data_IF_279767302159
#
_entry.id   IF_279767302159
#
_cell.length_a   1.000
_cell.length_b   1.000
_cell.length_c   1.000
_cell.angle_alpha   90.00
_cell.angle_beta   90.00
_cell.angle_gamma   90.00
#
_symmetry.space_group_name_H-M   'P 1'
#
loop_
_entity.id
_entity.type
_entity.pdbx_description
1 polymer ?
#
# COMPACT_ATOMS: atom_id res chain seq x y z
N UNK A 1 44.63 -50.19 80.97
CA UNK A 1 44.63 -51.60 80.81
C UNK A 1 43.61 -51.41 80.56
N UNK A 2 42.69 -51.87 79.23
CA UNK A 2 41.80 -52.37 78.82
C UNK A 2 41.82 -51.57 77.27
N UNK A 3 41.46 -53.02 75.54
CA UNK A 3 40.96 -53.53 75.64
C UNK A 3 39.62 -53.01 75.00
N UNK A 4 39.39 -53.65 73.22
CA UNK A 4 38.28 -53.73 72.46
C UNK A 4 37.61 -52.73 71.85
N UNK A 5 37.19 -53.09 70.45
CA UNK A 5 36.89 -53.99 69.65
C UNK A 5 35.82 -53.77 68.87
N UNK A 6 35.34 -53.38 67.79
CA UNK A 6 34.18 -53.40 66.93
C UNK A 6 33.06 -52.32 66.64
N UNK A 7 32.62 -51.46 66.24
CA UNK A 7 31.84 -51.99 64.73
C UNK A 7 31.83 -51.65 63.44
N UNK A 8 31.07 -52.95 62.93
CA UNK A 8 31.10 -52.08 61.27
C UNK A 8 29.55 -51.45 61.08
N UNK A 9 29.07 -50.96 60.35
CA UNK A 9 28.07 -50.05 60.10
C UNK A 9 27.19 -49.61 58.42
N UNK A 10 27.47 -50.04 57.48
CA UNK A 10 26.66 -49.88 56.31
C UNK A 10 26.39 -48.96 55.97
N UNK A 11 26.68 -48.85 54.58
CA UNK A 11 26.65 -48.09 53.42
C UNK A 11 24.77 -46.90 53.49
N UNK A 12 25.19 -46.30 52.53
CA UNK A 12 24.06 -45.20 51.84
C UNK A 12 24.62 -44.28 50.47
N UNK A 13 25.13 -45.47 49.79
CA UNK A 13 25.11 -44.98 48.30
C UNK A 13 24.34 -44.30 47.68
N UNK A 14 23.39 -43.42 47.55
CA UNK A 14 22.50 -43.15 46.80
C UNK A 14 23.01 -42.42 45.42
N UNK A 15 22.52 -43.08 44.22
CA UNK A 15 23.06 -42.71 43.12
C UNK A 15 23.00 -41.06 42.57
N UNK A 16 23.48 -40.55 42.53
CA UNK A 16 22.89 -39.11 41.75
C UNK A 16 23.24 -39.30 40.31
N UNK A 17 21.17 -40.25 40.12
CA UNK A 17 20.82 -40.46 38.51
C UNK A 17 19.16 -39.87 38.70
N UNK A 18 18.71 -38.91 37.86
CA UNK A 18 17.59 -38.95 37.32
C UNK A 18 16.78 -37.05 37.53
N UNK A 19 17.67 -36.16 37.29
CA UNK A 19 16.76 -35.12 36.42
C UNK A 19 17.59 -34.35 35.46
N UNK A 20 18.09 -35.12 34.79
CA UNK A 20 18.38 -34.23 33.56
C UNK A 20 16.73 -33.94 32.62
N UNK A 21 16.03 -32.81 32.97
CA UNK A 21 15.24 -32.66 32.31
C UNK A 21 15.70 -32.39 30.98
N UNK A 22 15.25 -33.43 30.04
CA UNK A 22 15.88 -33.40 28.41
C UNK A 22 14.86 -31.61 27.97
N UNK A 23 15.30 -30.75 28.40
CA UNK A 23 15.07 -29.45 27.38
C UNK A 23 15.74 -29.52 26.11
N UNK A 24 14.26 -30.11 25.27
CA UNK A 24 14.75 -30.15 23.76
C UNK A 24 15.64 -28.65 23.12
N UNK A 25 16.79 -29.37 22.90
CA UNK A 25 17.50 -27.87 22.62
C UNK A 25 17.23 -27.60 21.19
N UNK A 26 16.49 -26.36 21.06
CA UNK A 26 15.82 -26.46 19.44
C UNK A 26 17.28 -26.09 18.53
N UNK A 27 17.00 -26.78 17.87
CA UNK A 27 18.07 -27.00 16.05
C UNK A 27 18.44 -25.77 15.82
N UNK A 28 19.67 -25.67 15.24
CA UNK A 28 19.78 -24.24 14.53
C UNK A 28 18.86 -23.63 13.11
N UNK A 29 18.20 -24.39 12.77
CA UNK A 29 17.39 -24.50 12.05
C UNK A 29 16.01 -24.01 12.58
N UNK A 30 15.65 -24.94 13.70
CA UNK A 30 14.56 -24.27 14.74
C UNK A 30 14.48 -22.72 15.32
N UNK A 31 15.75 -22.99 15.46
CA UNK A 31 15.82 -21.09 15.93
C UNK A 31 15.88 -20.13 15.08
N UNK A 32 16.00 -20.22 13.63
CA UNK A 32 16.42 -19.62 12.39
C UNK A 32 14.57 -19.20 12.03
N UNK A 33 13.69 -20.14 11.79
CA UNK A 33 12.51 -20.39 11.89
C UNK A 33 11.72 -19.56 12.86
N UNK A 34 11.79 -19.18 14.29
CA UNK A 34 11.30 -18.86 15.07
C UNK A 34 11.70 -17.26 15.48
N UNK A 35 13.22 -17.08 15.10
CA UNK A 35 13.77 -15.89 15.25
C UNK A 35 13.08 -15.19 13.42
N UNK A 36 12.81 -15.79 12.74
CA UNK A 36 12.42 -15.16 11.19
C UNK A 36 10.92 -15.04 11.33
N UNK A 37 10.28 -16.02 12.18
CA UNK A 37 8.97 -15.47 12.16
C UNK A 37 8.69 -14.57 13.40
N UNK A 38 9.55 -13.85 14.56
CA UNK A 38 9.39 -12.75 15.37
C UNK A 38 9.78 -11.76 14.90
N UNK A 39 10.96 -11.73 13.98
CA UNK A 39 11.11 -10.93 13.09
C UNK A 39 9.80 -10.30 12.23
N UNK A 40 9.68 -11.37 11.34
CA UNK A 40 8.17 -11.30 10.43
C UNK A 40 7.25 -10.01 11.35
N UNK A 41 6.64 -10.28 12.30
CA UNK A 41 6.01 -9.82 13.25
C UNK A 41 6.10 -8.58 13.48
N UNK A 42 7.30 -8.36 13.90
CA UNK A 42 8.07 -6.79 14.12
C UNK A 42 8.09 -5.68 12.89
N UNK A 43 8.90 -6.32 11.69
CA UNK A 43 9.31 -5.44 10.27
C UNK A 43 7.89 -5.13 9.84
N UNK A 44 6.42 -6.61 9.54
CA UNK A 44 5.36 -6.25 9.07
C UNK A 44 4.53 -5.26 10.16
N UNK A 45 4.74 -4.90 11.30
CA UNK A 45 3.90 -3.65 11.88
C UNK A 45 4.94 -3.12 11.82
N UNK A 46 6.13 -2.51 11.44
CA UNK A 46 6.54 -1.59 11.10
C UNK A 46 6.59 -0.85 9.65
N UNK A 47 6.34 -1.40 8.91
CA UNK A 47 5.72 -1.62 7.89
C UNK A 47 4.45 -1.02 7.39
N UNK A 48 3.54 -1.69 8.40
CA UNK A 48 2.30 -1.41 8.67
C UNK A 48 2.08 0.12 8.81
N UNK A 49 2.56 0.40 10.02
CA UNK A 49 2.88 1.95 10.88
C UNK A 49 3.11 2.92 10.03
N UNK A 50 4.14 2.53 9.37
CA UNK A 50 5.23 3.51 8.01
C UNK A 50 3.50 3.77 7.20
N UNK A 51 2.92 2.82 6.65
CA UNK A 51 2.48 3.51 6.11
C UNK A 51 0.85 3.84 6.19
N UNK A 52 0.51 3.59 6.94
CA UNK A 52 -0.78 4.58 8.06
C UNK A 52 -0.43 5.84 8.36
N UNK A 53 0.83 5.95 8.85
CA UNK A 53 1.11 7.41 8.75
C UNK A 53 1.80 8.43 7.70
N UNK A 54 2.59 7.78 6.98
CA UNK A 54 3.12 8.11 5.65
C UNK A 54 1.74 8.87 4.30
N UNK A 55 0.46 7.81 4.51
CA UNK A 55 -0.33 7.85 3.21
C UNK A 55 -0.55 9.05 2.59
N UNK A 56 -1.26 10.56 3.93
CA UNK A 56 -1.71 11.99 3.29
C UNK A 56 -0.96 12.14 2.79
N UNK A 57 0.49 12.34 2.92
CA UNK A 57 1.55 12.95 2.76
C UNK A 57 2.17 12.71 1.46
N UNK A 58 2.12 11.88 1.23
CA UNK A 58 2.27 11.53 -0.72
C UNK A 58 0.62 11.44 -0.78
N UNK A 59 -0.03 11.99 -1.04
CA UNK A 59 -1.35 12.02 -1.67
C UNK A 59 -2.39 10.93 -1.62
N UNK A 60 -2.57 10.08 -0.55
CA UNK A 60 -3.19 9.24 -0.38
C UNK A 60 -4.53 8.62 0.91
N UNK A 61 -5.42 8.51 0.98
CA UNK A 61 -6.04 8.06 1.88
C UNK A 61 -5.69 6.88 2.34
N UNK A 62 -5.08 6.37 3.18
CA UNK A 62 -4.94 5.21 3.88
C UNK A 62 -5.94 4.08 3.99
N UNK A 63 -7.48 4.68 4.38
CA UNK A 63 -8.92 3.51 4.34
C UNK A 63 -9.26 2.63 3.18
N UNK A 64 -8.82 3.43 2.45
CA UNK A 64 -8.76 3.46 0.20
C UNK A 64 -7.91 2.13 0.50
N UNK A 65 -6.29 2.85 0.83
CA UNK A 65 -5.58 1.72 0.44
C UNK A 65 -5.28 0.36 1.21
N UNK A 66 -5.84 0.44 2.18
CA UNK A 66 -6.26 -0.78 2.99
C UNK A 66 -7.50 -1.69 2.23
N UNK A 67 -8.61 -1.01 1.83
CA UNK A 67 -9.24 -1.52 1.26
C UNK A 67 -9.04 -2.30 -0.12
N UNK A 68 -8.11 -1.28 -0.78
CA UNK A 68 -7.65 -2.14 -2.31
C UNK A 68 -6.70 -3.27 -1.94
N UNK A 69 -5.53 -3.07 -0.74
CA UNK A 69 -5.22 -4.16 -0.22
C UNK A 69 -6.18 -5.75 0.27
N UNK A 70 -6.87 -5.50 0.63
CA UNK A 70 -8.37 -6.24 1.79
C UNK A 70 -9.21 -7.00 0.03
N UNK A 71 -8.88 -5.93 -0.87
CA UNK A 71 -9.57 -6.64 -2.08
C UNK A 71 -8.78 -7.97 -2.60
N UNK A 72 -7.25 -8.25 -2.55
CA UNK A 72 -6.93 -9.34 -2.68
C UNK A 72 -7.12 -10.37 -2.31
N UNK A 73 -7.52 -10.69 -0.95
CA UNK A 73 -8.50 -11.82 -0.36
C UNK A 73 -10.19 -11.96 -0.31
N UNK A 74 -10.06 -11.20 -0.88
CA UNK A 74 -12.01 -10.66 -1.01
C UNK A 74 -12.59 -10.36 -1.93
N UNK A 75 -11.48 -9.69 -2.92
CA UNK A 75 -12.04 -9.66 -4.09
C UNK A 75 -13.52 -7.87 -3.98
N UNK A 76 -14.07 -8.15 -5.24
CA UNK A 76 -14.71 -7.43 -5.22
C UNK A 76 -16.00 -6.67 -3.99
N UNK A 77 -16.02 -8.01 -2.81
CA UNK A 77 -16.60 -7.92 -1.64
C UNK A 77 -15.90 -6.99 -0.96
N UNK A 78 -14.21 -6.63 -1.14
CA UNK A 78 -14.18 -5.69 -0.31
C UNK A 78 -13.98 -3.90 -0.70
N UNK A 79 -14.69 -3.81 -1.88
CA UNK A 79 -14.83 -2.50 -2.25
C UNK A 79 -15.83 -1.85 -2.12
N UNK A 80 -16.03 -1.06 -1.34
CA UNK A 80 -17.13 -0.13 -0.16
C UNK A 80 -16.96 1.20 -0.66
N UNK A 81 -17.91 2.06 -1.02
CA UNK A 81 -17.79 3.68 -1.26
C UNK A 81 -17.49 4.47 0.31
N UNK A 82 -17.48 4.16 1.20
CA UNK A 82 -17.24 4.11 2.29
C UNK A 82 -16.76 2.99 3.40
N UNK A 83 -14.97 2.84 3.10
CA UNK A 83 -14.79 1.85 4.19
C UNK A 83 -15.10 1.77 5.22
N UNK A 84 -15.61 0.32 5.70
CA UNK A 84 -15.73 -0.43 7.16
C UNK A 84 -14.54 -0.71 7.39
N UNK A 85 -14.49 -0.73 9.04
CA UNK A 85 -13.68 -1.30 9.49
C UNK A 85 -13.31 -2.38 9.48
N UNK A 86 -13.98 -3.77 8.89
CA UNK A 86 -14.01 -5.11 9.06
C UNK A 86 -13.14 -4.96 7.73
N UNK A 87 -13.42 -4.56 6.59
CA UNK A 87 -12.60 -4.23 5.65
C UNK A 87 -11.27 -3.83 5.76
N UNK A 88 -11.08 -2.82 6.38
CA UNK A 88 -9.63 -1.62 6.73
C UNK A 88 -8.89 -3.10 7.86
N UNK A 89 -9.27 -3.79 8.02
CA UNK A 89 -8.34 -4.60 9.08
C UNK A 89 -8.42 -6.02 8.43
N UNK A 90 -8.80 -6.64 7.76
CA UNK A 90 -8.78 -7.57 6.93
C UNK A 90 -7.77 -6.81 5.87
N UNK A 91 -7.52 -5.76 5.20
CA UNK A 91 -6.38 -5.27 4.79
C UNK A 91 -4.94 -5.22 5.26
N UNK A 92 -5.45 -4.94 6.29
CA UNK A 92 -3.83 -4.80 7.28
C UNK A 92 -3.23 -5.87 8.06
N UNK A 93 -4.52 -7.01 8.23
CA UNK A 93 -3.79 -8.40 8.22
C UNK A 93 -3.48 -9.29 7.29
N UNK A 94 -3.72 -8.94 5.89
CA UNK A 94 -3.48 -9.41 4.72
C UNK A 94 -2.13 -8.82 4.57
N UNK A 95 -1.96 -7.80 4.61
CA UNK A 95 -0.24 -7.11 4.21
C UNK A 95 0.33 -7.18 5.60
N UNK A 96 0.29 -7.37 6.83
CA UNK A 96 1.12 -8.12 7.73
C UNK A 96 1.26 -9.31 7.44
N UNK A 97 0.40 -10.23 6.84
CA UNK A 97 0.35 -11.65 6.43
C UNK A 97 1.98 -11.77 5.38
N UNK A 98 1.59 -11.20 4.52
CA UNK A 98 2.02 -11.02 3.56
C UNK A 98 3.64 -10.66 3.79
N UNK A 99 3.77 -9.63 4.50
CA UNK A 99 5.38 -9.06 4.89
C UNK A 99 5.99 -10.07 6.08
N UNK A 100 4.99 -10.39 6.84
CA UNK A 100 5.13 -11.87 7.76
C UNK A 100 6.38 -13.03 6.78
N UNK A 101 5.18 -13.13 5.30
CA UNK A 101 6.15 -14.35 4.75
C UNK A 101 6.66 -14.24 4.49
N UNK A 102 7.91 -12.94 4.00
CA UNK A 102 9.01 -12.49 3.38
C UNK A 102 10.08 -12.66 4.55
N UNK A 103 9.49 -11.92 5.22
CA UNK A 103 11.16 -12.17 6.61
C UNK A 103 10.86 -13.92 6.72
N UNK A 104 10.09 -14.55 6.53
CA UNK A 104 9.85 -16.29 6.91
C UNK A 104 11.01 -16.90 5.34
N UNK A 105 10.32 -16.72 4.46
CA UNK A 105 11.21 -16.94 3.31
C UNK A 105 12.82 -16.71 3.33
N UNK A 106 13.16 -15.28 3.73
CA UNK A 106 14.51 -14.86 3.50
C UNK A 106 15.49 -15.52 4.50
N UNK A 107 14.98 -15.42 6.09
CA UNK A 107 15.68 -16.42 6.96
C UNK A 107 15.43 -17.82 7.53
N UNK A 108 14.41 -18.70 7.06
CA UNK A 108 13.81 -19.53 7.41
C UNK A 108 14.03 -19.81 6.15
N UNK A 109 13.40 -20.34 4.62
CA UNK A 109 13.39 -21.09 3.13
C UNK A 109 14.67 -20.74 2.78
N UNK A 110 15.32 -19.37 3.25
CA UNK A 110 17.17 -19.11 2.30
C UNK A 110 17.92 -19.36 3.61
N UNK A 111 17.18 -19.51 4.78
CA UNK A 111 18.01 -19.62 6.20
C UNK A 111 19.49 -20.37 6.03
N UNK A 112 19.78 -21.26 5.07
CA UNK A 112 21.19 -22.38 4.91
C UNK A 112 21.91 -20.41 4.11
N UNK A 113 21.64 -19.70 3.43
CA UNK A 113 22.61 -18.46 3.26
C UNK A 113 22.45 -17.39 3.47
N UNK A 114 21.59 -17.39 4.13
CA UNK A 114 21.07 -15.53 5.10
C UNK A 114 21.00 -15.88 6.29
N UNK A 115 21.24 -17.19 7.28
CA UNK A 115 20.77 -16.77 8.54
C UNK A 115 22.27 -16.40 9.63
N UNK A 116 23.37 -16.71 8.61
CA UNK A 116 24.67 -16.25 9.29
C UNK A 116 25.29 -15.16 9.20
N UNK A 117 24.43 -14.04 7.92
CA UNK A 117 25.01 -12.87 7.41
C UNK A 117 24.59 -11.52 8.83
N UNK A 118 26.02 -11.47 8.53
CA UNK A 118 26.34 -9.50 9.42
C UNK A 118 24.91 -8.96 9.55
N UNK A 119 24.66 -7.92 10.40
CA UNK A 119 23.92 -7.36 10.16
C UNK A 119 23.89 -6.11 8.95
N UNK A 120 25.59 -5.54 8.57
CA UNK A 120 25.27 -4.41 7.63
C UNK A 120 25.29 -5.40 6.10
N UNK A 121 25.74 -6.79 6.09
CA UNK A 121 25.10 -7.34 5.01
C UNK A 121 23.83 -7.80 4.50
N UNK A 122 23.40 -7.84 5.66
CA UNK A 122 21.24 -7.83 5.69
C UNK A 122 21.07 -6.24 5.42
N UNK A 123 21.51 -5.60 5.77
CA UNK A 123 21.30 -4.15 5.54
C UNK A 123 21.77 -3.46 4.07
N UNK A 124 22.72 -4.17 3.75
CA UNK A 124 22.85 -3.82 2.33
C UNK A 124 22.13 -4.53 1.25
N UNK A 125 22.03 -6.06 1.56
CA UNK A 125 20.33 -6.76 0.49
C UNK A 125 18.73 -6.33 0.97
N UNK A 126 19.15 -5.28 1.90
CA UNK A 126 17.57 -5.09 1.94
C UNK A 126 17.08 -4.02 0.66
N UNK A 127 17.70 -3.04 -0.11
CA UNK A 127 16.94 -2.80 -1.06
C UNK A 127 16.90 -3.53 -2.07
N UNK A 128 18.04 -4.09 -2.29
CA UNK A 128 17.29 -5.60 -3.56
C UNK A 128 16.63 -6.74 -2.98
N UNK A 129 16.37 -6.83 -2.07
CA UNK A 129 15.78 -7.28 -1.55
C UNK A 129 13.66 -7.31 -1.96
N UNK A 130 13.70 -6.06 -1.34
CA UNK A 130 12.24 -5.33 -1.43
C UNK A 130 12.67 -4.91 -3.25
N UNK A 131 13.25 -4.70 -3.99
CA UNK A 131 12.94 -4.41 -5.07
C UNK A 131 12.37 -6.18 -5.29
N UNK A 132 13.27 -6.88 -5.09
CA UNK A 132 12.49 -8.27 -5.43
C UNK A 132 11.36 -8.67 -5.05
N UNK A 133 10.77 -8.66 -3.85
CA UNK A 133 9.76 -8.99 -3.54
C UNK A 133 8.58 -8.34 -3.86
N UNK A 134 8.77 -6.82 -3.90
CA UNK A 134 7.68 -5.98 -4.31
C UNK A 134 7.73 -6.41 -6.09
N UNK A 135 8.09 -6.42 -6.63
CA UNK A 135 8.47 -6.74 -7.78
C UNK A 135 7.85 -8.07 -7.74
N UNK A 136 7.83 -9.30 -7.31
CA UNK A 136 6.80 -10.54 -6.89
C UNK A 136 5.46 -10.20 -6.82
N UNK A 137 5.36 -9.76 -6.19
CA UNK A 137 3.82 -9.01 -5.47
C UNK A 137 3.13 -8.59 -6.76
N UNK A 138 3.78 -7.19 -7.40
CA UNK A 138 3.12 -6.78 -8.59
C UNK A 138 2.70 -6.71 -9.73
N UNK A 139 3.68 -7.83 -10.02
CA UNK A 139 4.13 -8.11 -11.64
C UNK A 139 3.55 -9.82 -11.57
N UNK A 140 3.08 -10.58 -10.96
CA UNK A 140 2.60 -12.15 -10.67
C UNK A 140 2.16 -12.26 -9.25
N UNK A 141 2.32 -12.44 -7.86
CA UNK A 141 1.51 -12.86 -6.95
C UNK A 141 0.16 -12.31 -7.32
N UNK A 142 -0.01 -11.13 -6.91
CA UNK A 142 -1.18 -10.77 -6.81
C UNK A 142 -1.91 -10.27 -8.10
N UNK A 143 -1.38 -9.81 -9.28
CA UNK A 143 -2.61 -9.84 -10.47
C UNK A 143 -2.75 -11.09 -11.33
N UNK A 144 -1.30 -12.57 -10.68
CA UNK A 144 -1.74 -13.75 -11.72
C UNK A 144 -2.24 -14.60 -10.76
N UNK A 145 -1.05 -14.83 -9.81
CA UNK A 145 -0.75 -16.24 -8.96
C UNK A 145 -0.47 -16.13 -7.84
N UNK A 146 -1.33 -16.30 -6.77
CA UNK A 146 -2.49 -17.33 -6.38
C UNK A 146 -3.80 -16.20 -6.18
N UNK A 147 -3.87 -14.74 -6.51
CA UNK A 147 -4.64 -13.50 -5.93
C UNK A 147 -5.90 -13.46 -7.41
N UNK A 148 -5.53 -13.38 -8.58
CA UNK A 148 -5.72 -13.22 -9.95
C UNK A 148 -6.69 -11.17 -9.88
N UNK A 149 -5.70 -10.54 -8.73
CA UNK A 149 -6.75 -9.26 -8.77
C UNK A 149 -5.63 -8.19 -9.46
N UNK A 150 -5.93 -7.62 -10.40
CA UNK A 150 -5.46 -6.44 -11.14
C UNK A 150 -5.60 -5.21 -9.94
N UNK A 151 -6.75 -5.09 -10.00
CA UNK A 151 -6.81 -3.84 -8.88
C UNK A 151 -5.92 -2.94 -8.14
N UNK A 152 -4.93 -4.03 -7.39
CA UNK A 152 -3.75 -3.71 -6.82
C UNK A 152 -3.03 -2.93 -7.48
N UNK A 153 -2.96 -3.77 -8.37
CA UNK A 153 -1.62 -3.18 -9.78
C UNK A 153 -2.00 -1.94 -10.23
N UNK A 154 -3.18 -1.51 -10.62
CA UNK A 154 -3.89 -0.85 -11.49
C UNK A 154 -3.76 0.52 -10.53
N UNK A 155 -4.11 0.36 -9.00
CA UNK A 155 -4.22 1.56 -8.27
C UNK A 155 -3.38 1.98 -7.08
N UNK A 156 -2.35 1.11 -6.96
CA UNK A 156 -1.24 1.30 -6.37
C UNK A 156 0.08 1.23 -7.10
N UNK A 157 0.59 2.66 -6.94
CA UNK A 157 1.45 2.57 -8.17
C UNK A 157 2.94 1.84 -7.43
N UNK A 158 3.68 1.04 -8.32
CA UNK A 158 4.61 0.29 -7.87
C UNK A 158 5.57 0.63 -6.82
N UNK A 159 6.10 1.92 -7.03
CA UNK A 159 7.06 2.34 -6.17
C UNK A 159 6.59 2.24 -4.75
N UNK A 160 4.97 2.40 -3.77
CA UNK A 160 4.40 2.10 -3.01
C UNK A 160 5.00 0.96 -2.22
N UNK A 161 4.43 -0.34 -3.25
CA UNK A 161 4.80 -1.07 -2.49
C UNK A 161 6.56 -1.75 -2.42
N UNK A 162 7.57 -1.01 -3.42
CA UNK A 162 8.90 -0.98 -3.15
C UNK A 162 9.24 -0.12 -1.93
N UNK A 163 8.72 0.61 -1.37
CA UNK A 163 9.13 1.68 -0.09
C UNK A 163 7.88 0.75 1.08
N UNK A 164 7.06 0.15 1.22
CA UNK A 164 6.51 -0.43 2.47
C UNK A 164 7.56 -1.88 2.28
N UNK A 165 8.22 -2.73 1.39
CA UNK A 165 8.86 -4.00 1.79
C UNK A 165 10.60 -3.60 2.09
N UNK A 166 10.66 -2.29 1.44
CA UNK A 166 12.07 -1.63 1.87
C UNK A 166 12.32 -0.82 3.42
N UNK A 167 10.90 -0.79 3.51
CA UNK A 167 10.55 -0.26 5.58
C UNK A 167 10.57 -1.49 6.03
N UNK A 168 10.06 -2.72 5.82
CA UNK A 168 10.05 -3.92 6.55
C UNK A 168 11.72 -4.96 6.34
N UNK A 169 12.49 -4.30 5.49
CA UNK A 169 13.63 -4.96 4.98
C UNK A 169 15.05 -4.37 6.12
N UNK A 170 14.07 -2.93 5.88
CA UNK A 170 15.18 -2.31 6.75
C UNK A 170 15.56 -2.82 8.50
N UNK A 171 14.93 -3.47 8.87
CA UNK A 171 14.42 -4.64 10.23
C UNK A 171 15.01 -5.01 10.21
N UNK A 172 15.32 -6.22 9.24
CA UNK A 172 16.30 -7.46 9.14
C UNK A 172 17.20 -7.14 9.64
N UNK A 173 18.56 -6.26 9.97
CA UNK A 173 19.56 -6.27 10.56
C UNK A 173 19.49 -6.57 11.87
N UNK A 174 18.15 -6.89 13.13
CA UNK A 174 17.30 -7.43 14.29
C UNK A 174 17.71 -8.46 13.83
N UNK A 175 17.28 -9.10 13.23
CA UNK A 175 17.81 -11.26 13.20
C UNK A 175 18.90 -11.76 14.36
N UNK A 176 19.70 -11.20 13.79
CA UNK A 176 20.93 -12.20 14.45
C UNK A 176 20.66 -11.98 15.67
N UNK A 177 20.11 -10.88 16.23
CA UNK A 177 20.39 -10.65 17.66
C UNK A 177 18.71 -11.23 18.16
N UNK A 178 18.00 -11.39 17.60
CA UNK A 178 16.66 -11.60 17.78
C UNK A 178 17.12 -13.55 18.03
N UNK A 179 17.67 -14.28 17.02
CA UNK A 179 18.31 -15.31 16.92
C UNK A 179 19.03 -15.64 18.40
N UNK A 180 19.75 -15.00 18.59
CA UNK A 180 20.91 -14.93 19.76
C UNK A 180 20.25 -14.99 21.40
N UNK A 181 19.19 -13.88 21.21
CA UNK A 181 18.58 -14.07 22.11
C UNK A 181 17.33 -15.15 22.52
N UNK A 182 16.69 -15.37 21.46
CA UNK A 182 16.03 -16.79 21.58
C UNK A 182 16.83 -17.84 21.69
N UNK A 183 18.31 -18.27 21.41
CA UNK A 183 19.08 -19.12 22.03
C UNK A 183 19.71 -18.89 23.34
N UNK A 184 19.18 -18.08 24.14
CA UNK A 184 19.80 -17.39 25.38
C UNK A 184 21.02 -17.34 25.49
N UNK A 185 22.06 -16.69 24.43
CA UNK A 185 23.61 -16.84 24.63
C UNK A 185 23.36 -14.95 23.87
N UNK A 186 24.83 -14.26 24.69
CA UNK A 186 24.97 -13.07 24.04
C UNK A 186 25.13 -12.75 22.94
N UNK A 187 24.63 -11.69 22.38
CA UNK A 187 24.73 -11.48 20.66
C UNK A 187 26.02 -10.31 20.53
N UNK A 188 26.78 -10.38 19.87
CA UNK A 188 28.01 -9.46 19.49
C UNK A 188 27.10 -8.31 18.81
N UNK A 189 25.80 -8.26 18.31
CA UNK A 189 25.07 -7.53 17.41
C UNK A 189 24.30 -6.66 18.39
N UNK A 190 24.06 -6.76 19.86
CA UNK A 190 23.17 -6.31 20.84
C UNK A 190 23.43 -4.39 20.62
N UNK A 191 24.69 -4.53 20.02
CA UNK A 191 24.95 -2.54 19.88
C UNK A 191 23.88 -2.42 18.56
N UNK A 192 24.24 -2.90 17.48
CA UNK A 192 23.87 -2.38 16.18
C UNK A 192 22.18 -2.77 15.74
N UNK A 193 21.85 -3.79 16.61
CA UNK A 193 20.27 -4.04 16.81
C UNK A 193 19.74 -2.95 18.23
N UNK A 194 20.05 -2.51 19.08
CA UNK A 194 19.82 -1.32 19.76
C UNK A 194 19.67 -0.07 18.71
N UNK A 195 20.75 0.22 18.65
CA UNK A 195 20.41 1.30 17.39
C UNK A 195 19.71 1.41 16.20
N UNK A 196 19.41 0.27 15.73
CA UNK A 196 18.87 -0.38 14.36
C UNK A 196 17.09 -0.03 15.19
N UNK A 197 16.90 -0.49 16.07
CA UNK A 197 15.82 -0.14 16.56
C UNK A 197 15.07 1.00 17.20
N UNK A 198 16.32 1.76 17.99
CA UNK A 198 16.07 2.94 18.29
C UNK A 198 15.75 4.08 16.80
N UNK A 199 16.75 4.13 16.19
CA UNK A 199 16.10 4.34 14.74
C UNK A 199 15.02 4.44 14.23
N UNK A 200 14.41 2.68 13.72
CA UNK A 200 13.17 2.54 13.28
C UNK A 200 12.15 3.36 14.08
N UNK A 201 12.59 3.00 15.70
CA UNK A 201 11.00 3.42 16.75
C UNK A 201 11.56 4.98 16.39
N UNK A 202 12.14 5.42 16.57
CA UNK A 202 11.92 7.28 16.11
C UNK A 202 11.80 7.85 15.01
N UNK A 203 11.59 6.94 14.07
CA UNK A 203 11.11 7.17 12.35
C UNK A 203 9.60 6.86 12.56
N UNK A 204 9.42 6.26 13.08
CA UNK A 204 8.16 5.81 13.14
C UNK A 204 7.30 6.73 14.14
N UNK A 205 8.13 7.23 15.43
CA UNK A 205 7.05 8.47 16.27
C UNK A 205 7.07 9.62 15.35
N UNK A 206 8.29 9.84 14.35
CA UNK A 206 7.99 11.46 13.91
C UNK A 206 7.20 11.29 12.62
N UNK A 207 6.85 10.07 12.04
CA UNK A 207 6.03 10.11 10.99
C UNK A 207 4.50 9.94 12.10
N UNK A 208 4.66 9.08 12.86
CA UNK A 208 3.05 9.30 13.65
C UNK A 208 2.82 10.43 14.46
N UNK A 209 3.70 11.75 14.38
CA UNK A 209 3.94 12.73 15.14
C UNK A 209 3.08 13.50 14.25
N UNK A 210 4.24 13.71 12.71
CA UNK A 210 3.56 14.78 11.90
C UNK A 210 2.33 14.23 11.53
N UNK A 211 1.89 12.75 11.56
CA UNK A 211 0.49 12.57 10.47
C UNK A 211 -0.62 13.07 12.19
N UNK A 212 -0.84 13.11 13.60
CA UNK A 212 -0.99 13.87 14.18
C UNK A 212 -1.67 15.12 14.02
N UNK A 213 -0.15 15.57 13.84
CA UNK A 213 -0.16 17.01 13.27
C UNK A 213 -1.23 17.57 12.43
N UNK A 214 -1.26 16.76 11.75
CA UNK A 214 -1.84 17.07 10.14
C UNK A 214 -3.28 16.71 9.95
N UNK A 215 -3.58 15.89 10.76
CA UNK A 215 -5.09 15.36 11.61
C UNK A 215 -5.49 16.72 12.43
N UNK A 216 -4.63 17.62 12.94
CA UNK A 216 -5.28 18.29 13.23
C UNK A 216 -5.16 19.79 13.00
N UNK A 217 -4.65 19.64 11.20
CA UNK A 217 -4.40 20.87 10.42
C UNK A 217 -3.35 21.72 10.49
N UNK A 218 -2.42 21.14 11.02
CA UNK A 218 -1.20 21.61 11.48
C UNK A 218 0.09 20.85 10.28
N UNK A 219 -0.34 20.63 8.95
CA UNK A 219 0.60 20.46 8.24
C UNK A 219 1.85 21.29 8.08
N UNK A 220 2.81 20.17 7.63
CA UNK A 220 4.16 20.87 7.04
C UNK A 220 4.23 22.38 6.42
N UNK A 221 4.69 23.07 6.64
CA UNK A 221 3.98 24.39 5.45
C UNK A 221 3.78 23.70 3.96
N UNK A 222 3.79 24.49 3.24
CA UNK A 222 3.70 24.66 1.65
C UNK A 222 4.96 25.56 1.02
N UNK A 223 5.49 24.56 0.51
CA UNK A 223 7.04 24.66 0.15
C UNK A 223 7.24 24.61 -1.59
N UNK A 224 6.39 25.18 -1.88
CA UNK A 224 6.06 25.83 -3.44
C UNK A 224 6.27 27.13 -4.03
N UNK A 225 7.02 26.87 -5.58
CA UNK A 225 7.42 28.37 -5.89
C UNK A 225 6.19 29.42 -6.74
N UNK A 226 4.77 28.39 -7.28
CA UNK A 226 3.69 29.57 -7.59
C UNK A 226 2.66 29.00 -7.07
N UNK A 227 2.43 30.03 -5.95
CA UNK A 227 0.87 29.55 -4.86
C UNK A 227 -0.49 29.34 -5.56
N UNK A 228 -0.39 30.43 -7.06
CA UNK A 228 -1.47 30.31 -7.28
C UNK A 228 -1.93 29.24 -8.52
N UNK A 229 -0.72 28.83 -9.24
CA UNK A 229 -0.95 27.36 -9.89
C UNK A 229 -1.88 26.37 -8.98
N UNK A 230 -1.06 26.21 -7.51
CA UNK A 230 -0.71 25.62 -6.50
C UNK A 230 -2.39 25.59 -6.06
N UNK A 231 -3.20 26.51 -5.50
CA UNK A 231 -4.47 26.82 -5.15
C UNK A 231 -5.52 27.12 -6.46
N UNK A 232 -4.89 27.07 -7.46
CA UNK A 232 -6.03 26.74 -8.85
C UNK A 232 -5.70 25.03 -9.10
N UNK A 233 -5.01 24.46 -8.72
CA UNK A 233 -4.95 22.96 -9.42
C UNK A 233 -5.68 22.23 -8.23
N UNK A 234 -5.27 22.96 -6.79
CA UNK A 234 -6.37 22.25 -5.78
C UNK A 234 -7.83 22.68 -5.79
N UNK A 235 -8.20 23.76 -5.79
CA UNK A 235 -9.60 24.02 -5.92
C UNK A 235 -10.09 23.29 -7.66
N UNK A 236 -9.75 23.14 -8.57
CA UNK A 236 -10.05 22.67 -9.53
C UNK A 236 -9.98 20.94 -9.23
N UNK A 237 -9.24 20.39 -9.07
CA UNK A 237 -9.12 18.73 -9.16
C UNK A 237 -10.35 18.67 -8.43
N UNK A 238 -10.79 19.28 -7.46
CA UNK A 238 -11.61 18.89 -6.04
C UNK A 238 -12.97 19.40 -6.69
N UNK A 239 -13.11 20.16 -7.55
CA UNK A 239 -14.69 20.21 -8.30
C UNK A 239 -14.35 18.96 -9.45
N UNK A 240 -13.77 18.89 -10.09
CA UNK A 240 -13.30 17.60 -10.76
C UNK A 240 -13.87 16.69 -10.44
N UNK A 241 -13.30 15.82 -9.14
CA UNK A 241 -13.69 14.87 -8.42
C UNK A 241 -14.87 14.94 -7.57
N UNK A 242 -15.57 16.16 -7.54
CA UNK A 242 -16.60 15.86 -6.95
C UNK A 242 -18.00 15.91 -8.00
N UNK A 243 -17.66 15.90 -9.13
CA UNK A 243 -18.56 15.46 -10.02
C UNK A 243 -18.18 13.77 -10.77
N UNK A 244 -16.78 13.18 -10.33
CA UNK A 244 -16.93 12.10 -10.50
C UNK A 244 -17.02 11.06 -9.63
N UNK A 245 -17.00 11.55 -8.17
CA UNK A 245 -17.73 10.69 -7.01
C UNK A 245 -19.44 10.54 -7.42
N UNK A 246 -19.96 11.77 -7.76
CA UNK A 246 -21.27 11.76 -8.45
C UNK A 246 -22.14 10.77 -9.15
N UNK A 247 -20.68 10.70 -10.04
CA UNK A 247 -20.80 9.64 -11.37
C UNK A 247 -20.54 8.54 -10.77
N UNK A 248 -19.58 8.36 -9.96
CA UNK A 248 -19.12 6.75 -9.79
C UNK A 248 -20.36 6.08 -8.12
N UNK A 249 -21.10 7.51 -7.39
CA UNK A 249 -22.07 6.45 -6.73
C UNK A 249 -23.32 5.71 -7.58
N UNK A 250 -23.37 6.75 -8.66
CA UNK A 250 -24.37 6.36 -9.62
C UNK A 250 -24.19 4.94 -10.39
N UNK A 251 -23.01 4.72 -10.70
CA UNK A 251 -22.59 3.53 -10.79
C UNK A 251 -22.62 2.08 -9.93
N UNK A 252 -22.15 2.82 -9.12
CA UNK A 252 -22.26 1.98 -7.72
C UNK A 252 -23.73 0.97 -7.41
N UNK A 253 -24.40 2.47 -7.78
CA UNK A 253 -26.03 1.78 -7.54
C UNK A 253 -26.52 1.27 -8.71
N UNK A 254 -25.98 1.47 -9.83
CA UNK A 254 -27.32 0.88 -11.46
C UNK A 254 -26.10 -0.08 -11.91
N UNK A 255 -25.21 0.15 -12.21
CA UNK A 255 -24.00 -0.42 -13.01
C UNK A 255 -24.82 -2.40 -12.60
N UNK A 256 -25.30 -3.13 -14.02
CA UNK A 256 -25.39 -4.12 -13.90
C UNK A 256 -24.09 -5.12 -13.68
N UNK A 257 -23.43 -5.00 -14.62
CA UNK A 257 -22.18 -5.74 -14.20
C UNK A 257 -21.65 -5.23 -12.57
N UNK A 258 -21.20 -6.61 -11.82
CA UNK A 258 -21.03 -6.67 -9.96
C UNK A 258 -19.24 -6.10 -10.51
N UNK A 259 -18.51 -6.29 -11.26
CA UNK A 259 -17.26 -5.53 -11.09
C UNK A 259 -17.13 -4.29 -11.41
N UNK A 260 -18.01 -3.72 -12.58
CA UNK A 260 -18.09 -2.69 -12.88
C UNK A 260 -18.48 -1.68 -11.44
N UNK A 261 -19.33 -2.09 -11.18
CA UNK A 261 -20.93 -1.54 -9.87
C UNK A 261 -19.07 -1.66 -8.79
N UNK A 262 -18.53 -2.57 -8.52
CA UNK A 262 -17.33 -3.06 -7.24
C UNK A 262 -16.43 -1.55 -7.65
N UNK A 263 -15.83 -1.61 -8.99
CA UNK A 263 -14.75 -0.50 -9.18
C UNK A 263 -15.52 0.98 -9.37
N UNK A 264 -16.66 1.41 -9.37
CA UNK A 264 -17.42 2.41 -9.11
C UNK A 264 -17.58 2.83 -7.27
N UNK A 265 -17.96 1.72 -6.62
CA UNK A 265 -17.11 2.11 -5.58
C UNK A 265 -16.20 2.16 -5.19
N UNK A 266 -15.19 2.09 -5.41
CA UNK A 266 -13.44 2.30 -5.34
C UNK A 266 -12.92 3.88 -5.98
N UNK A 267 -13.64 3.72 -7.06
CA UNK A 267 -13.44 5.40 -7.81
C UNK A 267 -13.94 6.37 -6.74
N UNK A 268 -15.39 6.28 -6.28
CA UNK A 268 -16.05 6.94 -5.09
C UNK A 268 -15.47 7.22 -3.92
N UNK A 269 -14.84 6.25 -3.56
CA UNK A 269 -13.79 6.10 -2.01
C UNK A 269 -12.73 7.14 -2.56
N UNK A 270 -11.70 6.46 -3.45
CA UNK A 270 -10.62 7.46 -3.52
C UNK A 270 -10.61 8.74 -4.57
N UNK A 271 -11.85 9.14 -4.99
CA UNK A 271 -11.56 10.69 -4.82
C UNK A 271 -12.18 11.58 -4.20
N UNK A 272 -13.18 11.17 -3.33
CA UNK A 272 -13.44 11.38 -2.08
C UNK A 272 -12.29 11.45 -1.06
N UNK A 273 -11.41 10.48 -0.98
CA UNK A 273 -10.12 10.55 -0.38
C UNK A 273 -9.38 11.44 -0.78
N UNK A 274 -8.95 11.69 -1.68
CA UNK A 274 -8.32 12.90 -2.40
C UNK A 274 -8.81 14.28 -2.45
N UNK A 275 -10.39 14.31 -2.14
CA UNK A 275 -10.94 15.77 -1.71
C UNK A 275 -10.16 15.85 -0.64
N UNK A 276 -10.27 15.08 0.31
CA UNK A 276 -10.33 15.17 1.83
C UNK A 276 -8.77 16.08 2.04
N UNK A 277 -7.83 14.60 1.38
CA UNK A 277 -6.60 15.19 1.46
C UNK A 277 -6.48 16.83 1.12
N UNK A 278 -6.61 17.05 -0.03
CA UNK A 278 -7.28 18.47 -0.78
C UNK A 278 -7.04 19.69 0.14
N UNK A 279 -8.54 19.38 1.05
CA UNK A 279 -9.20 20.16 1.73
C UNK A 279 -8.00 20.31 3.08
N UNK A 280 -7.71 19.44 3.48
CA UNK A 280 -6.69 19.44 4.92
C UNK A 280 -5.63 20.27 4.39
N UNK A 281 -4.61 20.21 3.50
CA UNK A 281 -4.24 20.39 2.45
C UNK A 281 -4.36 22.05 2.43
N UNK A 282 -4.93 22.83 1.79
CA UNK A 282 -5.83 24.10 1.78
C UNK A 282 -6.29 24.73 2.88
N UNK A 283 -6.57 24.09 4.11
CA UNK A 283 -6.53 24.91 5.35
C UNK A 283 -5.62 25.30 6.15
N UNK A 284 -4.56 24.39 5.90
CA UNK A 284 -3.11 24.61 6.58
C UNK A 284 -2.70 25.13 6.05
N UNK A 285 -2.02 25.37 4.70
CA UNK A 285 -1.09 25.70 3.72
C UNK A 285 -1.33 27.56 3.71
N UNK A 286 -2.83 27.70 3.12
CA UNK A 286 -2.96 28.88 2.99
C UNK A 286 -4.23 29.72 3.83
N UNK A 287 -4.25 29.30 5.20
CA UNK A 287 -5.17 29.94 6.04
C UNK A 287 -6.80 30.14 5.98
N UNK A 288 -7.25 29.92 4.41
CA UNK A 288 -8.41 30.53 3.78
C UNK A 288 -9.23 29.26 3.87
N UNK A 289 -10.98 30.14 3.99
CA UNK A 289 -11.81 28.21 3.53
C UNK A 289 -11.62 28.20 2.40
N UNK A 290 -11.12 26.60 1.91
CA UNK A 290 -11.54 26.05 0.44
C UNK A 290 -12.05 26.73 -0.65
N UNK A 291 -12.07 27.48 -1.94
CA UNK A 291 -12.44 27.94 -2.75
C UNK A 291 -13.29 27.26 -3.21
N UNK A 292 -14.31 27.29 -3.66
CA UNK A 292 -15.22 26.78 -4.47
C UNK A 292 -15.02 27.13 -5.56
N UNK A 293 -14.73 25.61 -6.72
CA UNK A 293 -14.81 26.27 -8.47
C UNK A 293 -16.16 26.88 -8.62
N UNK A 294 -15.87 28.17 -9.69
CA UNK A 294 -16.69 28.73 -10.47
C UNK A 294 -17.38 27.71 -11.57
N UNK A 295 -18.81 27.87 -11.66
CA UNK A 295 -19.03 27.59 -12.83
C UNK A 295 -18.66 27.67 -14.34
N UNK A 296 -17.98 29.13 -13.96
CA UNK A 296 -16.94 28.82 -15.89
C UNK A 296 -15.96 28.14 -15.65
N UNK A 297 -15.32 28.17 -14.50
CA UNK A 297 -13.72 27.50 -14.28
C UNK A 297 -14.31 25.55 -14.59
N UNK A 298 -15.52 25.53 -14.11
CA UNK A 298 -15.76 23.93 -14.02
C UNK A 298 -15.89 23.53 -15.25
N UNK A 299 -16.88 24.51 -16.50
CA UNK A 299 -16.92 24.54 -17.54
C UNK A 299 -15.84 24.36 -18.82
N UNK A 300 -14.82 24.97 -18.07
CA UNK A 300 -13.72 25.10 -18.87
C UNK A 300 -12.54 24.07 -18.61
N UNK A 301 -12.94 22.62 -17.45
CA UNK A 301 -11.89 21.69 -17.05
C UNK A 301 -12.35 20.17 -18.10
N UNK A 302 -11.11 20.49 -18.68
CA UNK A 302 -11.26 18.89 -19.88
C UNK A 302 -11.90 17.86 -19.29
N UNK A 303 -13.18 16.98 -19.90
CA UNK A 303 -13.86 15.83 -19.10
C UNK A 303 -14.85 16.32 -18.48
N UNK A 304 -14.82 17.47 -18.13
CA UNK A 304 -16.14 17.65 -17.27
C UNK A 304 -17.82 17.19 -17.74
N UNK A 305 -18.79 16.55 -17.31
CA UNK A 305 -19.86 16.72 -18.07
C UNK A 305 -20.90 17.57 -17.63
N UNK A 306 -21.69 17.77 -18.87
CA UNK A 306 -22.81 18.86 -19.14
C UNK A 306 -23.82 17.90 -18.47
N UNK A 307 -24.89 19.42 -17.13
CA UNK A 307 -26.05 18.58 -16.31
C UNK A 307 -26.73 17.32 -17.66
N UNK A 308 -26.85 17.67 -18.71
CA UNK A 308 -27.92 16.81 -19.43
C UNK A 308 -27.15 15.71 -19.48
N UNK A 309 -25.89 15.58 -20.08
CA UNK A 309 -25.21 14.07 -19.82
C UNK A 309 -25.23 13.11 -18.64
N UNK A 310 -25.13 13.68 -17.39
CA UNK A 310 -25.68 13.46 -16.21
C UNK A 310 -27.12 12.89 -15.71
N UNK A 311 -27.88 13.76 -16.29
CA UNK A 311 -29.23 13.38 -16.59
C UNK A 311 -29.48 12.33 -17.35
N UNK A 312 -29.05 12.15 -18.63
CA UNK A 312 -28.96 11.33 -19.55
C UNK A 312 -28.76 9.66 -18.72
N UNK A 313 -27.46 9.54 -18.41
CA UNK A 313 -26.82 8.41 -17.84
C UNK A 313 -27.86 7.94 -16.53
N UNK A 314 -28.35 9.07 -15.66
CA UNK A 314 -29.25 8.85 -14.40
C UNK A 314 -30.80 8.08 -15.07
N UNK A 315 -31.06 8.41 -16.08
CA UNK A 315 -32.46 7.67 -16.94
C UNK A 315 -32.35 6.68 -17.57
N UNK A 316 -30.63 6.07 -18.08
CA UNK A 316 -30.43 5.36 -19.27
C UNK A 316 -31.23 4.23 -18.52
N UNK A 317 -31.75 3.28 -19.70
CA UNK A 317 -31.97 1.99 -19.60
C UNK A 317 -31.02 1.15 -19.09
N UNK A 318 -31.63 0.08 -18.15
CA UNK A 318 -30.59 -0.99 -17.88
C UNK A 318 -29.68 -1.77 -18.14
N UNK A 319 -30.07 -1.79 -19.63
CA UNK A 319 -29.02 -2.32 -20.41
C UNK A 319 -27.99 -1.49 -21.08
N UNK A 320 -28.53 -0.46 -21.05
CA UNK A 320 -27.38 0.49 -21.95
C UNK A 320 -26.71 1.50 -20.88
N UNK A 321 -26.97 1.20 -19.62
CA UNK A 321 -26.38 1.75 -18.72
C UNK A 321 -24.98 2.08 -18.35
N UNK A 322 -24.19 0.42 -18.39
CA UNK A 322 -22.93 0.65 -18.38
C UNK A 322 -22.09 0.88 -19.08
N UNK A 323 -22.43 0.51 -20.70
CA UNK A 323 -21.55 1.23 -21.51
C UNK A 323 -21.87 3.04 -21.73
N UNK A 324 -23.15 3.52 -21.11
CA UNK A 324 -23.03 5.06 -21.14
C UNK A 324 -21.90 4.95 -20.07
N UNK A 325 -22.17 5.13 -18.71
CA UNK A 325 -21.52 4.92 -17.46
C UNK A 325 -19.69 5.00 -18.09
N UNK A 326 -19.24 3.92 -18.65
CA UNK A 326 -18.10 3.47 -19.23
C UNK A 326 -17.48 4.60 -20.08
N UNK A 327 -18.29 4.78 -20.77
CA UNK A 327 -18.07 6.12 -21.91
C UNK A 327 -17.69 7.30 -21.53
N UNK A 328 -18.49 7.73 -20.29
CA UNK A 328 -19.00 9.50 -19.53
C UNK A 328 -17.46 9.11 -18.55
N UNK A 329 -17.54 8.04 -17.58
CA UNK A 329 -16.04 8.38 -16.73
C UNK A 329 -14.78 8.21 -17.56
N UNK A 330 -14.71 7.59 -18.99
CA UNK A 330 -13.75 7.55 -19.09
C UNK A 330 -12.69 8.76 -19.76
N UNK A 331 -14.13 9.45 -20.25
CA UNK A 331 -13.86 10.54 -20.69
C UNK A 331 -13.74 11.58 -19.15
N UNK A 332 -14.24 11.50 -18.66
CA UNK A 332 -13.90 12.24 -16.90
C UNK A 332 -12.50 11.92 -16.83
N UNK A 333 -12.26 10.87 -17.02
CA UNK A 333 -10.91 10.32 -16.39
C UNK A 333 -9.70 10.79 -17.24
N UNK A 334 -10.11 11.37 -18.44
CA UNK A 334 -9.29 11.72 -19.55
C UNK A 334 -8.85 12.98 -19.19
N UNK A 335 -10.03 13.71 -18.72
CA UNK A 335 -9.79 15.47 -18.21
C UNK A 335 -8.83 15.34 -16.95
N UNK A 336 -8.68 14.72 -15.69
CA UNK A 336 -8.47 14.36 -14.80
C UNK A 336 -6.78 14.09 -15.16
N UNK A 337 -6.30 13.12 -15.86
CA UNK A 337 -5.27 12.86 -16.28
C UNK A 337 -4.10 13.71 -17.17
N UNK A 338 -5.80 14.70 -17.55
CA UNK A 338 -4.53 15.76 -18.43
C UNK A 338 -4.43 16.97 -17.32
N UNK A 339 -4.99 17.10 -16.23
CA UNK A 339 -4.96 18.05 -15.73
C UNK A 339 -3.73 17.56 -14.62
N UNK A 340 -3.59 16.66 -14.45
CA UNK A 340 -2.63 15.92 -13.18
C UNK A 340 -1.14 15.64 -14.25
N UNK A 341 -1.32 15.50 -15.24
CA UNK A 341 0.11 15.94 -16.76
C UNK A 341 0.62 17.50 -16.53
N UNK A 342 -0.37 18.07 -16.49
CA UNK A 342 0.20 19.50 -16.13
C UNK A 342 0.71 19.62 -14.28
N UNK A 343 0.37 19.07 -13.72
CA UNK A 343 0.52 19.47 -12.30
C UNK A 343 1.91 19.06 -12.00
N UNK A 344 2.33 17.86 -12.65
CA UNK A 344 3.50 17.52 -12.61
C UNK A 344 4.31 17.93 -12.90
N UNK A 345 4.25 19.00 -14.23
CA UNK A 345 5.08 20.04 -14.76
C UNK A 345 5.50 20.95 -13.79
N UNK A 346 3.89 21.45 -13.28
CA UNK A 346 4.39 22.98 -13.00
C UNK A 346 4.14 23.52 -11.66
N UNK A 347 3.49 22.18 -10.85
CA UNK A 347 2.90 22.24 -8.91
C UNK A 347 4.33 22.84 -8.36
N UNK A 348 3.83 24.18 -7.30
CA UNK A 348 5.29 24.17 -7.14
C UNK A 348 5.73 23.55 -5.50
N UNK A 349 4.59 23.00 -5.20
CA UNK A 349 4.41 22.07 -4.13
C UNK A 349 5.34 20.32 -4.30
N UNK A 350 6.22 19.75 -4.01
CA UNK A 350 6.54 18.78 -4.29
C UNK A 350 5.02 17.70 -3.69
N UNK A 351 5.05 17.69 -3.09
CA UNK A 351 3.69 16.90 -2.47
C UNK A 351 2.68 16.84 -3.19
N UNK A 352 2.04 18.10 -4.20
CA UNK A 352 0.89 18.40 -5.00
C UNK A 352 1.54 17.15 -6.57
N UNK A 353 3.06 17.44 -6.54
CA UNK A 353 3.23 16.74 -7.83
C UNK A 353 3.01 15.17 -7.97
N UNK A 354 3.44 14.64 -6.30
CA UNK A 354 3.39 13.56 -6.35
C UNK A 354 1.82 13.15 -6.27
N UNK A 355 0.86 14.21 -5.34
CA UNK A 355 -1.09 13.63 -5.69
C UNK A 355 -1.10 13.60 -6.99
N UNK A 356 -0.38 14.45 -8.00
CA UNK A 356 -0.93 14.62 -9.56
C UNK A 356 -0.30 13.07 -9.91
N UNK A 357 0.70 12.52 -9.81
CA UNK A 357 1.49 11.14 -10.05
C UNK A 357 0.22 10.66 -9.46
N UNK A 358 -0.38 10.42 -8.48
CA UNK A 358 -0.95 9.24 -7.66
C UNK A 358 -2.27 9.42 -8.65
N UNK A 359 -2.88 10.98 -9.01
CA UNK A 359 -4.24 10.46 -9.40
C UNK A 359 -4.31 10.13 -11.06
N UNK A 360 -2.81 10.35 -11.74
CA UNK A 360 -2.28 10.08 -12.80
C UNK A 360 -2.34 8.80 -13.42
N UNK A 361 -2.10 8.06 -12.49
CA UNK A 361 -2.02 6.55 -11.81
C UNK A 361 -3.44 5.86 -11.71
N UNK A 362 -3.75 6.17 -10.83
CA UNK A 362 -4.62 5.29 -10.22
C UNK A 362 -6.36 5.76 -11.80
N UNK A 363 -6.42 6.91 -12.36
CA UNK A 363 -7.52 6.97 -13.36
C UNK A 363 -6.93 6.45 -14.36
N UNK A 364 -5.68 6.04 -14.74
CA UNK A 364 -5.13 5.20 -15.84
C UNK A 364 -6.07 3.87 -15.53
N UNK A 365 -5.31 3.33 -14.23
CA UNK A 365 -6.12 2.19 -14.29
C UNK A 365 -7.28 1.97 -14.06
N UNK A 366 -8.22 2.88 -13.75
CA UNK A 366 -9.26 2.77 -13.19
C UNK A 366 -10.13 2.61 -15.03
N UNK A 367 -9.59 3.60 -15.76
CA UNK A 367 -9.89 3.16 -17.32
C UNK A 367 -9.47 1.95 -17.99
N UNK A 368 -8.15 1.28 -17.48
CA UNK A 368 -8.45 -0.25 -18.36
C UNK A 368 -9.08 -0.58 -17.67
N UNK A 369 -9.22 -0.87 -16.19
CA UNK A 369 -10.32 -1.82 -15.19
C UNK A 369 -11.72 -1.91 -16.19
N UNK A 370 -12.05 -0.58 -16.57
CA UNK A 370 -13.38 -0.62 -17.02
C UNK A 370 -13.56 -0.87 -18.42
N UNK A 371 -12.43 -1.45 -19.36
CA UNK A 371 -12.30 -1.86 -20.42
C UNK A 371 -11.30 -3.62 -20.75
N UNK A 372 -11.84 -4.16 -19.31
CA UNK A 372 -11.87 -5.42 -18.76
C UNK A 372 -9.92 -5.61 -18.53
N UNK A 373 -9.33 -4.83 -18.61
CA UNK A 373 -7.35 -5.30 -18.39
C UNK A 373 -7.58 -6.10 -16.75
N UNK A 374 -7.35 -7.34 -17.19
CA UNK A 374 -7.13 -8.19 -16.13
C UNK A 374 -5.46 -8.63 -16.21
N UNK A 375 -5.01 -9.95 -15.00
CA UNK A 375 -3.62 -10.40 -15.43
C UNK A 375 -2.86 -9.93 -15.81
N UNK A 376 -2.23 -10.55 -16.58
CA UNK A 376 -0.46 -10.05 -17.33
C UNK A 376 -0.53 -9.01 -18.01
N UNK A 377 -1.91 -8.61 -18.42
CA UNK A 377 -2.31 -7.67 -19.55
C UNK A 377 -2.10 -6.56 -18.79
N UNK A 378 -3.04 -6.36 -17.03
CA UNK A 378 -2.99 -5.17 -16.33
C UNK A 378 -1.68 -5.66 -15.74
N UNK A 379 -0.83 -6.40 -15.42
CA UNK A 379 0.34 -5.85 -14.77
C UNK A 379 1.14 -5.18 -16.03
N UNK A 380 0.98 -5.38 -17.23
CA UNK A 380 1.97 -4.74 -18.50
C UNK A 380 0.96 -3.23 -18.47
N UNK A 381 -0.12 -3.27 -18.54
CA UNK A 381 -0.51 -1.69 -18.85
C UNK A 381 -0.12 -0.81 -17.23
N UNK A 382 -0.09 -1.58 -16.33
CA UNK A 382 0.64 -0.64 -15.04
C UNK A 382 1.85 -0.54 -15.18
N UNK A 383 2.92 -1.42 -15.71
CA UNK A 383 4.58 -1.17 -15.98
C UNK A 383 4.59 -0.12 -17.24
N UNK A 384 3.49 0.03 -18.66
CA UNK A 384 3.38 0.99 -19.36
C UNK A 384 2.90 2.37 -18.50
N UNK A 385 2.01 2.69 -17.69
CA UNK A 385 1.63 3.39 -16.94
C UNK A 385 2.49 4.27 -16.52
N UNK A 386 3.83 3.68 -15.66
CA UNK A 386 4.57 4.12 -15.19
C UNK A 386 5.76 4.46 -15.80
N UNK A 387 6.01 3.99 -17.16
CA UNK A 387 7.03 4.35 -17.96
C UNK A 387 6.84 5.02 -18.94
N UNK A 388 5.63 5.84 -18.80
CA UNK A 388 5.48 7.01 -20.01
C UNK A 388 5.64 8.28 -19.19
N UNK A 389 6.20 8.99 -20.66
CA UNK A 389 6.21 10.04 -20.31
C UNK A 389 5.85 11.03 -19.38
N UNK A 390 5.91 12.25 -19.15
CA UNK A 390 4.53 13.24 -18.97
C UNK A 390 3.98 13.62 -19.95
N UNK A 391 2.47 14.08 -19.88
CA UNK A 391 1.92 14.62 -20.87
C UNK A 391 1.30 13.42 -22.04
N UNK A 392 2.34 11.91 -22.11
CA UNK A 392 1.32 11.22 -22.95
C UNK A 392 0.25 10.69 -22.73
N UNK A 393 -0.70 10.79 -23.02
CA UNK A 393 -1.74 9.95 -22.62
C UNK A 393 -1.67 8.64 -24.35
N UNK A 394 -1.34 7.50 -23.86
CA UNK A 394 -1.63 6.99 -25.25
C UNK A 394 -3.11 7.59 -25.72
N UNK A 395 -3.05 8.28 -26.53
CA UNK A 395 -3.72 8.45 -27.75
C UNK A 395 -3.79 7.01 -28.18
N UNK A 396 -4.45 6.31 -28.20
CA UNK A 396 -5.82 5.46 -28.70
C UNK A 396 -4.36 4.46 -29.58
N UNK A 397 -4.05 3.50 -28.99
CA UNK A 397 -3.89 2.09 -29.67
C UNK A 397 -4.89 1.55 -29.83
N UNK A 398 -5.73 1.70 -30.83
CA UNK A 398 -6.37 1.08 -31.77
C UNK A 398 -6.84 -0.65 -30.82
N UNK A 399 -7.36 -0.27 -30.07
CA UNK A 399 -8.07 -1.53 -29.00
C UNK A 399 -9.41 -1.81 -29.72
N UNK A 400 -10.22 -0.66 -30.89
CA UNK A 400 -11.55 -1.02 -31.23
C UNK A 400 -11.19 -1.83 -32.73
N UNK A 401 -10.55 -2.63 -32.97
CA UNK A 401 -10.65 -3.08 -34.04
C UNK A 401 -12.19 -4.19 -34.31
N UNK A 402 -13.26 -3.87 -34.50
CA UNK A 402 -14.27 -4.86 -34.60
C UNK A 402 -13.53 -6.06 -35.06
N UNK A 403 -14.18 -7.43 -34.46
CA UNK A 403 -13.79 -8.71 -35.16
C UNK A 403 -14.43 -8.76 -36.18
N UNK A 404 -13.75 -8.71 -36.97
CA UNK A 404 -14.29 -9.50 -38.38
C UNK A 404 -15.23 -10.66 -38.50
N UNK A 405 -16.36 -10.78 -38.72
CA UNK A 405 -16.79 -11.89 -38.50
C UNK A 405 -16.33 -12.60 -39.98
N UNK A 406 -15.56 -13.87 -39.45
CA UNK A 406 -15.24 -15.03 -40.38
C UNK A 406 -16.31 -15.44 -41.09
N UNK A 407 -16.33 -15.48 -42.19
CA UNK A 407 -16.87 -16.64 -42.84
C UNK A 407 -18.47 -16.73 -43.04
#
# INVERSE_FOLDING_TARGET
MNLRAHEMGHGAGAPPGLRQVHARRVSPAGLDWRAAALLGLISSSVSTLASQFAAARIGRDAMVDWTVVAAIPLRDGALQVEPGWPVILAGILFHQWADFSWAVVFFGLLGRWTADLRPGVILFLAAPWALLTSSAEWLFLVPVFPFWQPVFTLEQPYWIGFLVHLTSALAYPLFPWLRDRLADRPSPHARAAALGAGLGAAGLLGLGCLAFLGWQGRELPWAGADLAYDQGFIRRMSGHHAQGVALARLGAERAQDSRLRALARLMAAAQAGEIAVFDQWWRSWFRTPPEICSPAERAAMPGMLDPSELDGLARAAPDAFDGAFVRLMTTHHRGAIAMADEAMRRAGDPRLRLMAQAIRHGQRGEIDLMHGAAGLAASRAAVANFLLPLGQAPADRDRHRPSRPDG
#
